data_IF_804337311781
#
_entry.id   IF_804337311781
#
_cell.length_a   1.000
_cell.length_b   1.000
_cell.length_c   1.000
_cell.angle_alpha   90.00
_cell.angle_beta   90.00
_cell.angle_gamma   90.00
#
_symmetry.space_group_name_H-M   'P 1'
#
loop_
_entity.id
_entity.type
_entity.pdbx_description
1 polymer ?
#
# COMPACT_ATOMS: atom_id res chain seq x y z
N UNK A 1 20.40 -11.43 24.89
CA UNK A 1 19.35 -10.23 25.07
C UNK A 1 18.14 -10.34 24.22
N UNK A 2 16.83 -10.76 24.59
CA UNK A 2 15.97 -10.82 23.97
C UNK A 2 15.27 -9.82 23.40
N UNK A 3 14.71 -10.05 22.24
CA UNK A 3 14.29 -8.91 21.17
C UNK A 3 13.17 -8.41 21.94
N UNK A 4 13.63 -7.32 22.83
CA UNK A 4 12.11 -5.82 23.25
C UNK A 4 11.03 -6.22 22.12
N UNK A 5 10.09 -6.27 22.15
CA UNK A 5 9.11 -6.46 21.08
C UNK A 5 8.93 -5.04 20.68
N UNK A 6 9.30 -4.93 19.24
CA UNK A 6 8.96 -3.45 18.87
C UNK A 6 7.65 -2.64 18.80
N UNK A 7 7.11 -2.38 19.41
CA UNK A 7 5.88 -1.89 19.09
C UNK A 7 5.46 -1.86 17.94
N UNK A 8 4.59 -2.66 17.21
CA UNK A 8 4.28 -2.84 15.59
C UNK A 8 3.59 -1.41 15.20
N UNK A 9 3.27 -0.69 15.35
CA UNK A 9 2.87 0.89 15.51
C UNK A 9 4.09 1.97 14.99
N UNK A 10 5.03 1.52 15.12
CA UNK A 10 6.43 2.01 15.29
C UNK A 10 7.12 1.89 13.64
N UNK A 11 6.37 0.71 13.23
CA UNK A 11 7.08 0.21 11.42
C UNK A 11 7.21 0.81 10.87
N UNK A 12 8.74 0.74 10.38
CA UNK A 12 8.51 1.88 8.63
C UNK A 12 8.16 1.23 8.08
N UNK A 13 7.12 1.93 7.01
CA UNK A 13 7.42 1.50 5.78
C UNK A 13 7.08 2.86 4.73
N UNK A 14 7.29 2.38 3.40
CA UNK A 14 7.04 3.44 2.57
C UNK A 14 5.92 3.09 1.50
N UNK A 15 4.72 3.85 1.32
CA UNK A 15 3.89 3.53 0.65
C UNK A 15 3.64 4.38 -0.69
N UNK A 16 3.76 3.48 -2.15
CA UNK A 16 3.77 4.15 -3.17
C UNK A 16 2.46 3.95 -3.85
N UNK A 17 1.64 4.86 -4.03
CA UNK A 17 0.47 5.32 -4.82
C UNK A 17 0.65 5.44 -6.28
N UNK A 18 -0.14 4.49 -7.17
CA UNK A 18 -0.45 5.13 -8.24
C UNK A 18 -1.43 5.87 -8.92
N UNK A 19 -1.41 7.16 -9.23
CA UNK A 19 -2.50 8.50 -9.81
C UNK A 19 -2.47 7.91 -10.95
N UNK A 20 -2.33 7.39 -11.70
CA UNK A 20 -2.78 6.93 -12.80
C UNK A 20 -4.34 6.25 -13.30
N UNK A 21 -4.27 5.65 -12.04
CA UNK A 21 -5.67 4.76 -12.24
C UNK A 21 -6.95 5.25 -11.25
N UNK A 22 -6.79 6.63 -10.80
CA UNK A 22 -7.61 7.40 -10.19
C UNK A 22 -8.52 7.68 -10.71
N UNK A 23 -9.88 7.81 -10.56
CA UNK A 23 -11.26 9.20 -11.46
C UNK A 23 -11.09 10.56 -10.30
N UNK A 24 -11.66 10.62 -10.75
CA UNK A 24 -11.44 12.73 -10.92
C UNK A 24 -12.63 12.82 -9.03
N UNK A 25 -12.95 11.55 -8.73
CA UNK A 25 -13.27 11.52 -7.32
C UNK A 25 -12.69 11.40 -6.07
N UNK A 26 -11.56 10.91 -6.62
CA UNK A 26 -10.30 10.12 -5.37
C UNK A 26 -9.59 11.19 -4.49
N UNK A 27 -10.15 12.38 -4.50
CA UNK A 27 -9.37 13.10 -3.46
C UNK A 27 -9.07 12.96 -2.18
N UNK A 28 -10.48 13.05 -1.61
CA UNK A 28 -10.73 12.32 -0.62
C UNK A 28 -10.10 11.16 -0.12
N UNK A 29 -9.63 9.99 -0.87
CA UNK A 29 -9.04 8.57 -0.68
C UNK A 29 -7.57 9.25 -0.34
N UNK A 30 -6.84 10.30 -1.35
CA UNK A 30 -6.08 10.45 -1.51
C UNK A 30 -5.21 11.44 0.34
N UNK A 31 -6.45 11.67 0.53
CA UNK A 31 -6.54 13.01 1.72
C UNK A 31 -6.34 11.77 3.19
N UNK A 32 -7.05 10.95 3.11
CA UNK A 32 -7.38 9.98 4.31
C UNK A 32 -5.85 9.21 4.50
N UNK A 33 -5.38 8.89 3.11
CA UNK A 33 -3.75 7.91 2.98
C UNK A 33 -2.90 9.15 3.85
N UNK A 34 -2.71 9.95 2.96
CA UNK A 34 -1.77 11.20 3.50
C UNK A 34 -1.81 11.37 5.04
N UNK A 35 -3.04 11.59 5.73
CA UNK A 35 -3.64 11.42 7.28
C UNK A 35 -2.40 10.59 7.85
N UNK A 36 -3.19 9.51 7.10
CA UNK A 36 -2.62 8.00 7.77
C UNK A 36 -1.00 7.92 8.10
N UNK A 37 -0.35 7.75 7.04
CA UNK A 37 0.96 7.94 6.62
C UNK A 37 1.70 9.38 7.79
N UNK A 38 0.94 10.42 7.57
CA UNK A 38 1.68 11.59 8.82
C UNK A 38 1.78 10.71 10.36
N UNK A 39 0.44 9.88 10.11
CA UNK A 39 0.42 9.62 11.77
C UNK A 39 1.09 8.70 11.79
N UNK A 40 2.28 7.91 11.13
CA UNK A 40 3.25 6.71 11.30
C UNK A 40 4.64 7.07 11.51
N UNK A 41 5.34 7.01 12.62
CA UNK A 41 6.66 7.51 12.59
C UNK A 41 7.21 6.49 11.27
N UNK A 42 7.80 7.35 11.20
CA UNK A 42 8.59 7.21 9.76
C UNK A 42 8.13 6.78 8.59
N UNK A 43 6.49 6.34 8.47
CA UNK A 43 6.06 5.93 7.05
C UNK A 43 6.34 7.29 6.14
N UNK A 44 6.43 7.12 4.91
CA UNK A 44 6.43 8.13 3.51
C UNK A 44 5.67 7.33 2.54
N UNK A 45 4.75 8.36 2.02
CA UNK A 45 4.35 8.61 0.78
C UNK A 45 4.86 8.47 -0.61
N UNK A 46 4.92 8.13 -1.23
CA UNK A 46 5.27 8.98 -2.83
C UNK A 46 4.19 8.49 -3.72
N UNK A 47 3.75 9.60 -4.05
CA UNK A 47 3.05 9.43 -5.34
C UNK A 47 3.50 9.53 -6.72
N UNK A 48 3.60 8.37 -7.37
CA UNK A 48 4.09 8.07 -9.23
C UNK A 48 3.17 7.66 -10.15
N UNK A 49 2.87 7.69 -11.41
CA UNK A 49 2.41 7.31 -12.42
C UNK A 49 2.06 5.85 -12.55
N UNK A 50 1.54 5.00 -13.64
CA UNK A 50 1.51 3.79 -13.67
C UNK A 50 2.11 3.06 -13.02
N UNK A 51 1.80 2.03 -12.16
CA UNK A 51 2.17 0.54 -11.32
C UNK A 51 1.72 -0.98 -12.29
N UNK A 52 1.67 -0.81 -13.35
CA UNK A 52 1.15 -1.64 -14.09
C UNK A 52 2.33 -2.89 -14.52
N UNK A 53 3.15 -2.45 -14.66
CA UNK A 53 4.76 -3.84 -14.49
C UNK A 53 4.61 -4.40 -12.74
N UNK A 54 4.02 -3.52 -11.94
CA UNK A 54 4.13 -4.24 -10.63
C UNK A 54 2.26 -4.86 -10.08
N UNK A 55 0.87 -4.22 -10.41
CA UNK A 55 -0.22 -4.07 -9.85
C UNK A 55 -0.94 -4.14 -11.32
N UNK A 56 -1.52 -5.41 -10.47
CA UNK A 56 -2.68 -5.43 -12.10
C UNK A 56 -3.84 -4.70 -11.75
N UNK A 57 -3.84 -3.68 -12.13
CA UNK A 57 -4.65 -2.41 -11.68
C UNK A 57 -5.22 -1.61 -13.03
N UNK A 58 -5.77 -2.34 -13.67
CA UNK A 58 -6.53 -2.29 -15.17
C UNK A 58 -8.01 -2.76 -14.93
N UNK A 59 -8.13 -3.82 -14.07
CA UNK A 59 -9.41 -4.48 -13.73
C UNK A 59 -10.54 -3.63 -12.70
N UNK A 60 -10.13 -2.77 -12.43
CA UNK A 60 -10.41 -2.39 -11.15
C UNK A 60 -10.33 -0.50 -11.34
N UNK A 61 -11.51 0.12 -10.84
CA UNK A 61 -11.84 1.74 -10.19
C UNK A 61 -11.26 2.05 -9.33
N UNK A 62 -10.39 2.71 -9.07
CA UNK A 62 -9.76 3.28 -7.60
C UNK A 62 -7.84 3.25 -7.82
N UNK A 63 -7.87 3.83 -6.63
CA UNK A 63 -6.67 4.42 -6.39
C UNK A 63 -6.05 3.08 -5.98
N UNK A 64 -4.80 2.46 -6.73
CA UNK A 64 -3.92 1.61 -6.16
C UNK A 64 -2.37 2.18 -5.55
N UNK A 65 -1.90 1.04 -4.44
CA UNK A 65 -0.88 0.99 -4.15
C UNK A 65 -0.22 0.21 -3.51
N UNK A 66 1.12 0.63 -3.57
CA UNK A 66 2.46 -1.14 -2.91
C UNK A 66 2.74 -0.38 -1.42
N UNK A 67 3.23 -1.57 -0.26
CA UNK A 67 3.25 -0.97 0.76
C UNK A 67 4.36 -1.61 0.82
N UNK A 68 5.84 -1.10 1.20
CA UNK A 68 6.81 -1.95 1.43
C UNK A 68 7.52 -1.57 2.78
N UNK A 69 7.62 -2.57 3.97
CA UNK A 69 7.96 -2.38 4.74
C UNK A 69 9.58 -2.31 4.90
N UNK A 70 10.04 -1.74 5.75
CA UNK A 70 11.76 -0.99 5.49
C UNK A 70 12.15 -0.69 6.93
N UNK A 71 13.31 -0.64 6.85
CA UNK A 71 14.26 -0.43 8.31
C UNK A 71 14.07 1.09 8.27
N UNK A 72 14.62 1.92 9.21
CA UNK A 72 14.78 3.46 9.52
C UNK A 72 15.39 4.01 8.27
N UNK A 73 16.84 3.49 8.09
CA UNK A 73 17.45 3.84 6.86
C UNK A 73 17.44 3.47 5.44
N UNK A 74 15.66 2.71 5.31
CA UNK A 74 14.36 2.79 4.10
C UNK A 74 15.12 1.22 3.56
N UNK A 75 15.76 0.81 4.03
CA UNK A 75 16.28 -0.98 3.57
C UNK A 75 14.92 -1.85 3.82
N UNK A 76 14.30 -2.60 2.07
CA UNK A 76 13.76 -3.06 2.23
C UNK A 76 13.45 -4.49 3.95
N UNK A 77 12.46 -4.80 4.37
CA UNK A 77 12.65 -5.49 5.56
C UNK A 77 11.73 -6.95 5.37
N UNK A 78 10.98 -6.73 3.96
CA UNK A 78 9.88 -7.54 4.38
C UNK A 78 9.12 -7.80 2.88
N UNK A 79 8.19 -8.22 2.54
CA UNK A 79 7.75 -8.75 1.29
C UNK A 79 6.61 -6.96 0.91
N UNK A 80 6.49 -6.94 -0.15
CA UNK A 80 5.70 -5.47 -0.12
C UNK A 80 4.20 -6.16 -0.39
N UNK A 81 3.34 -5.35 -0.20
CA UNK A 81 1.94 -5.64 0.20
C UNK A 81 1.07 -4.83 -0.96
N UNK A 82 0.22 -5.19 -1.85
CA UNK A 82 -0.21 -5.12 -2.88
C UNK A 82 -2.01 -4.39 -2.49
N UNK A 83 -1.91 -2.79 -2.76
CA UNK A 83 -3.02 -2.66 -2.35
C UNK A 83 -3.83 -2.14 -3.55
N UNK A 84 -4.96 -2.51 -3.21
CA UNK A 84 -6.40 -2.24 -4.52
C UNK A 84 -7.23 -3.03 -4.67
N UNK A 85 -7.86 -2.33 -5.67
CA UNK A 85 -8.72 -0.61 -5.84
C UNK A 85 -9.19 -0.59 -4.65
N UNK A 86 -8.24 0.72 -4.33
CA UNK A 86 -9.09 1.62 -3.20
C UNK A 86 -9.87 2.79 -3.62
N UNK A 87 -11.11 2.51 -3.55
CA UNK A 87 -12.73 2.79 -4.73
C UNK A 87 -13.63 3.79 -3.64
N UNK A 88 -13.03 3.85 -2.36
CA UNK A 88 -13.85 4.53 -1.59
C UNK A 88 -13.26 5.02 -0.25
N UNK A 89 -14.19 6.26 0.57
CA UNK A 89 -13.24 6.88 2.01
C UNK A 89 -13.33 5.59 2.83
N UNK A 90 -14.31 4.84 2.99
CA UNK A 90 -14.19 3.35 3.79
C UNK A 90 -13.16 2.35 3.50
N UNK A 91 -12.87 2.15 2.20
CA UNK A 91 -11.71 1.68 1.68
C UNK A 91 -10.43 2.23 1.97
N UNK A 92 -10.26 3.72 2.29
CA UNK A 92 -9.11 4.07 2.55
C UNK A 92 -8.83 3.86 3.99
N UNK A 93 -9.95 4.47 4.45
CA UNK A 93 -9.60 4.36 6.52
C UNK A 93 -9.45 3.05 6.80
N UNK A 94 -10.28 1.75 6.46
CA UNK A 94 -9.91 0.33 6.18
C UNK A 94 -8.03 0.68 6.27
N UNK A 95 -7.78 0.58 5.02
CA UNK A 95 -6.09 0.89 5.02
C UNK A 95 -5.51 1.54 5.95
N UNK A 96 -5.44 3.08 6.29
CA UNK A 96 -5.55 4.12 7.42
C UNK A 96 -5.26 3.29 8.60
N UNK A 97 -6.57 2.26 9.60
CA UNK A 97 -6.50 1.61 10.32
C UNK A 97 -4.97 0.32 10.51
N UNK A 98 -5.25 -0.32 9.23
CA UNK A 98 -4.23 -1.29 9.07
C UNK A 98 -2.64 -0.76 8.99
N UNK A 99 -2.50 0.37 8.15
CA UNK A 99 -1.36 1.31 8.69
C UNK A 99 -0.60 1.54 9.40
N UNK A 100 -1.24 2.22 10.60
CA UNK A 100 -1.33 2.89 11.74
C UNK A 100 -1.36 1.70 12.84
N UNK A 101 -2.01 -0.05 12.83
CA UNK A 101 -1.66 -0.65 12.74
C UNK A 101 -0.07 -1.76 12.73
N UNK A 102 0.74 -1.07 12.25
CA UNK A 102 1.82 -1.87 11.60
C UNK A 102 2.11 -2.59 10.41
N UNK A 103 0.89 -2.78 9.71
CA UNK A 103 0.78 -3.91 8.70
C UNK A 103 1.00 -4.85 9.04
N UNK A 104 0.05 -5.69 9.90
CA UNK A 104 0.07 -6.86 10.77
C UNK A 104 -0.53 -8.16 9.20
N UNK A 105 0.11 -8.90 9.43
CA UNK A 105 -0.34 -10.59 8.20
C UNK A 105 -1.36 -10.98 8.85
N UNK A 106 -1.92 -10.58 9.85
CA UNK A 106 -3.45 -11.13 10.64
C UNK A 106 -4.39 -11.55 10.12
N UNK A 107 -4.92 -11.10 8.81
CA UNK A 107 -5.52 -10.91 7.58
C UNK A 107 -6.62 -9.50 8.08
N UNK A 108 -6.29 -8.54 8.95
CA UNK A 108 -7.00 -7.36 9.10
C UNK A 108 -6.79 -6.60 8.01
N UNK A 109 -6.16 -6.49 7.17
CA UNK A 109 -6.84 -6.23 5.45
C UNK A 109 -7.47 -7.01 4.80
N UNK A 110 -8.86 -6.85 4.31
CA UNK A 110 -9.57 -7.66 3.62
C UNK A 110 -8.94 -7.62 2.32
N UNK A 111 -9.36 -9.05 2.11
CA UNK A 111 -9.22 -9.61 0.91
C UNK A 111 -9.43 -8.52 -0.41
N UNK A 112 -10.44 -7.74 -0.56
CA UNK A 112 -11.09 -7.07 -2.08
C UNK A 112 -9.79 -5.61 -2.22
N UNK A 113 -9.08 -5.31 -0.65
CA UNK A 113 -8.23 -4.47 -0.65
C UNK A 113 -7.12 -5.08 -1.14
N UNK A 114 -6.54 -6.31 -1.16
CA UNK A 114 -5.42 -6.53 -2.06
C UNK A 114 -5.30 -6.85 -3.02
N UNK A 115 -4.99 -6.11 -4.11
CA UNK A 115 -4.52 -6.13 -5.48
C UNK A 115 -3.63 -7.38 -5.91
N UNK A 116 -3.92 -7.97 -6.76
CA UNK A 116 -2.89 -9.26 -7.42
C UNK A 116 -1.83 -8.75 -8.33
N UNK A 117 -0.84 -9.32 -8.10
CA UNK A 117 0.57 -9.04 -8.42
C UNK A 117 0.33 -8.70 -10.09
N UNK A 118 0.67 -8.01 -10.78
CA UNK A 118 0.88 -8.44 -12.53
C UNK A 118 1.13 -9.03 -13.32
N UNK A 119 0.46 -9.55 -14.35
CA UNK A 119 0.53 -10.85 -14.47
C UNK A 119 2.26 -10.97 -15.21
N UNK A 120 2.94 -11.93 -14.60
CA UNK A 120 4.24 -12.29 -15.59
C UNK A 120 4.22 -12.34 -16.98
N UNK A 121 4.51 -11.70 -17.95
CA UNK A 121 4.57 -11.58 -19.44
C UNK A 121 5.66 -12.78 -19.33
N UNK A 122 5.36 -13.68 -19.92
CA UNK A 122 6.21 -14.98 -20.82
C UNK A 122 6.10 -14.70 -22.20
N UNK A 123 7.23 -14.16 -22.04
CA UNK A 123 7.52 -13.56 -23.83
C UNK A 123 7.06 -15.14 -25.04
N UNK A 124 5.86 -15.05 -25.20
CA UNK A 124 5.58 -16.36 -26.33
C UNK A 124 6.65 -15.83 -27.13
N UNK A 125 7.91 -16.43 -27.92
CA UNK A 125 8.63 -16.37 -28.77
C UNK A 125 8.15 -17.12 -29.89
N UNK A 126 7.55 -16.84 -31.16
CA UNK A 126 6.87 -17.08 -32.26
C UNK A 126 8.23 -17.23 -33.39
#
# INVERSE_FOLDING_TARGET
>A
MSPTARDPRRTPFTLVVCTSCQDSADEHVMDVLRRAVRACPHGVMVSTGCLDRFLQCRVGRGLYAAVQPCAADRRPTGAVVRLGPIASRADAETVAVWLRAGMPADGSLPEPLRAAPAPRQTAHLN
#
